data_IF_328281070546
#
_entry.id   IF_328281070546
#
_cell.length_a   1.000
_cell.length_b   1.000
_cell.length_c   1.000
_cell.angle_alpha   90.00
_cell.angle_beta   90.00
_cell.angle_gamma   90.00
#
_symmetry.space_group_name_H-M   'P 1'
#
loop_
_entity.id
_entity.type
_entity.pdbx_description
1 polymer ?
#
# COMPACT_ATOMS: atom_id res chain seq x y z
N UNK A 1 -5.75 8.25 15.18
CA UNK A 1 -4.23 8.38 14.59
C UNK A 1 -4.41 7.71 13.70
N UNK A 2 -5.23 6.21 13.48
CA UNK A 2 -5.44 5.80 12.09
C UNK A 2 -5.79 6.04 11.26
N UNK A 3 -6.98 7.29 11.40
CA UNK A 3 -7.75 7.61 10.19
C UNK A 3 -6.76 8.95 9.70
N UNK A 4 -5.35 9.19 10.43
CA UNK A 4 -5.30 10.74 9.38
C UNK A 4 -3.96 10.14 8.56
N UNK A 5 -3.34 8.73 8.97
CA UNK A 5 -2.63 8.32 7.48
C UNK A 5 -3.20 7.45 6.60
N UNK A 6 -4.58 7.06 7.09
CA UNK A 6 -4.98 6.95 5.48
C UNK A 6 -5.43 7.80 4.81
N UNK A 7 -6.34 9.28 5.13
CA UNK A 7 -6.36 10.08 4.14
C UNK A 7 -5.04 10.56 3.80
N UNK A 8 -3.81 10.74 4.11
CA UNK A 8 -2.92 11.30 3.79
C UNK A 8 -2.49 10.24 2.19
N UNK A 9 -2.45 9.14 2.87
CA UNK A 9 -2.05 8.10 1.53
C UNK A 9 -2.73 7.98 0.47
N UNK A 10 -4.37 8.22 0.56
CA UNK A 10 -5.24 8.18 -0.10
C UNK A 10 -5.04 9.59 -1.12
N UNK A 11 -4.52 10.39 -0.86
CA UNK A 11 -4.28 11.89 -1.16
C UNK A 11 -3.18 11.81 -2.28
N UNK A 12 -2.13 11.55 -1.43
CA UNK A 12 -0.50 11.23 -2.53
C UNK A 12 -1.16 10.11 -3.24
N UNK A 13 -1.47 8.99 -3.18
CA UNK A 13 -1.93 7.84 -4.47
C UNK A 13 -2.56 8.61 -5.58
N UNK A 14 -3.88 9.58 -5.18
CA UNK A 14 -4.73 10.50 -6.07
C UNK A 14 -3.67 11.41 -6.70
N UNK A 15 -2.93 12.24 -6.07
CA UNK A 15 -2.12 13.16 -6.48
C UNK A 15 -0.73 12.74 -7.63
N UNK A 16 -0.41 11.56 -7.56
CA UNK A 16 0.77 10.89 -8.19
C UNK A 16 -0.42 10.02 -9.19
N UNK A 17 -1.00 9.72 -9.80
CA UNK A 17 -1.85 9.18 -10.69
C UNK A 17 -2.20 10.32 -11.48
N UNK A 18 -2.79 11.86 -10.69
CA UNK A 18 -2.97 13.05 -11.79
C UNK A 18 -1.33 13.36 -12.45
N UNK A 19 -0.22 13.05 -12.23
CA UNK A 19 1.24 13.24 -12.07
C UNK A 19 1.33 14.82 -11.49
N UNK A 20 0.25 15.19 -10.24
CA UNK A 20 0.86 16.82 -9.77
C UNK A 20 1.99 16.17 -8.42
N UNK A 21 2.87 15.73 -8.80
CA UNK A 21 3.80 15.44 -7.61
C UNK A 21 4.77 16.93 -6.93
N UNK A 22 4.38 17.83 -7.88
CA UNK A 22 4.80 19.22 -7.25
C UNK A 22 4.07 19.80 -5.62
N UNK A 23 2.61 18.88 -5.84
CA UNK A 23 1.70 19.34 -4.73
C UNK A 23 2.02 18.32 -3.21
N UNK A 24 2.97 16.95 -3.41
CA UNK A 24 3.24 16.38 -2.62
C UNK A 24 4.42 16.64 -1.96
N UNK A 25 5.48 17.54 -2.98
CA UNK A 25 7.10 17.75 -2.42
C UNK A 25 6.51 18.89 -1.36
N UNK A 26 7.67 19.09 -0.45
CA UNK A 26 7.86 19.92 0.81
C UNK A 26 7.91 21.08 -0.16
N UNK A 27 7.13 22.26 0.61
CA UNK A 27 7.58 23.68 -0.38
C UNK A 27 8.48 24.44 0.54
N UNK A 28 9.56 23.76 1.31
CA UNK A 28 10.78 24.49 1.84
C UNK A 28 11.89 23.68 1.11
N UNK A 29 11.58 22.73 0.39
CA UNK A 29 12.38 22.10 -0.67
C UNK A 29 12.65 22.63 -2.12
N UNK A 30 13.55 23.18 -2.20
CA UNK A 30 14.57 23.88 -3.28
C UNK A 30 15.11 23.26 -4.32
N UNK A 31 15.09 23.20 -5.32
CA UNK A 31 15.93 22.86 -6.49
C UNK A 31 16.02 21.02 -6.38
N UNK A 32 14.81 20.50 -6.98
CA UNK A 32 15.10 18.91 -6.78
C UNK A 32 14.76 18.16 -8.28
N UNK A 33 15.38 17.01 -8.51
CA UNK A 33 15.23 16.01 -9.73
C UNK A 33 13.28 15.74 -9.67
N UNK A 34 12.69 15.83 -10.47
CA UNK A 34 11.42 15.31 -10.67
C UNK A 34 11.21 13.87 -10.51
N UNK A 35 12.05 13.22 -11.06
CA UNK A 35 12.40 12.14 -11.39
C UNK A 35 12.82 11.54 -10.21
N UNK A 36 13.57 12.02 -8.97
CA UNK A 36 13.80 11.27 -7.72
C UNK A 36 12.26 11.44 -6.88
N UNK A 37 11.86 12.51 -6.85
CA UNK A 37 10.73 12.56 -6.40
C UNK A 37 9.87 11.79 -6.69
N UNK A 38 9.37 11.67 -7.97
CA UNK A 38 8.78 10.22 -8.57
C UNK A 38 9.12 8.81 -8.10
N UNK A 39 10.26 8.91 -8.14
CA UNK A 39 10.77 7.20 -7.79
C UNK A 39 10.45 6.89 -6.12
N UNK A 40 10.46 8.16 -5.40
CA UNK A 40 10.60 8.38 -3.93
C UNK A 40 9.14 8.41 -3.53
N UNK A 41 8.26 8.76 -4.16
CA UNK A 41 6.62 8.72 -3.91
C UNK A 41 6.52 7.15 -4.45
N UNK A 42 6.64 6.54 -5.13
CA UNK A 42 6.36 5.24 -5.85
C UNK A 42 6.89 4.27 -5.05
N UNK A 43 7.92 4.46 -4.27
CA UNK A 43 8.94 3.60 -2.79
C UNK A 43 8.18 3.86 -1.88
N UNK A 44 7.65 5.13 -1.64
CA UNK A 44 6.71 5.21 -0.33
C UNK A 44 5.85 4.71 -0.22
N UNK A 45 4.73 4.68 -1.91
CA UNK A 45 3.32 4.24 -1.95
C UNK A 45 3.40 2.78 -1.47
N UNK A 46 4.63 2.03 -2.35
CA UNK A 46 4.64 0.28 -1.71
C UNK A 46 5.37 0.32 -0.31
N UNK A 47 5.72 0.93 0.14
CA UNK A 47 6.42 0.77 1.63
C UNK A 47 5.28 0.83 2.75
N UNK A 48 4.18 1.65 2.37
CA UNK A 48 3.00 2.16 2.97
C UNK A 48 1.69 0.84 3.10
N UNK A 49 1.96 -0.48 1.77
CA UNK A 49 0.80 -1.07 1.64
C UNK A 49 -0.04 -1.78 2.65
N UNK A 50 -1.24 -2.02 2.81
CA UNK A 50 -1.97 -2.19 3.79
C UNK A 50 -1.32 -3.15 4.36
N UNK A 51 -1.59 -4.43 3.10
CA UNK A 51 -0.83 -5.86 3.56
C UNK A 51 0.83 -5.79 3.62
N UNK A 52 1.26 -6.50 4.69
CA UNK A 52 2.99 -6.18 5.13
C UNK A 52 3.18 -7.33 3.82
N UNK A 53 3.02 -8.43 3.40
CA UNK A 53 3.33 -9.48 2.21
C UNK A 53 3.39 -8.48 1.26
N UNK A 54 2.89 -7.52 0.92
CA UNK A 54 2.68 -6.60 -0.15
C UNK A 54 4.58 -5.66 -0.31
N UNK A 55 4.82 -5.31 0.85
CA UNK A 55 6.16 -4.37 0.93
C UNK A 55 7.00 -4.66 0.47
N UNK A 56 7.71 -4.17 -0.03
CA UNK A 56 9.60 -4.09 -0.47
C UNK A 56 10.20 -4.83 1.12
N UNK A 57 11.02 -5.93 0.85
CA UNK A 57 11.78 -6.15 1.44
C UNK A 57 12.93 -4.98 2.23
N UNK A 58 13.65 -4.49 2.66
CA UNK A 58 14.59 -3.65 3.12
C UNK A 58 15.73 -3.60 2.04
N UNK A 59 16.81 -4.39 2.14
CA UNK A 59 17.42 -4.94 0.88
C UNK A 59 17.01 -3.97 -0.66
N UNK A 60 15.69 -4.35 -1.34
CA UNK A 60 14.89 -3.80 -2.15
C UNK A 60 14.83 -2.25 -2.22
N UNK A 61 14.46 -1.67 -1.00
CA UNK A 61 14.02 -0.23 -0.49
C UNK A 61 15.93 0.43 -1.02
N UNK A 62 16.79 -0.48 -0.15
CA UNK A 62 18.40 0.35 -0.27
C UNK A 62 18.92 0.20 -2.12
N UNK A 63 18.28 -0.70 -2.35
CA UNK A 63 19.16 -0.52 -3.80
C UNK A 63 18.31 0.57 -4.77
N UNK A 64 16.91 0.31 -4.47
CA UNK A 64 16.42 1.59 -5.36
C UNK A 64 16.80 2.99 -4.73
N UNK A 65 16.98 3.17 -3.45
CA UNK A 65 17.45 4.38 -2.80
C UNK A 65 18.82 4.98 -3.53
N UNK A 66 19.92 3.46 -4.09
CA UNK A 66 21.15 3.73 -4.85
C UNK A 66 20.84 3.86 -6.04
N UNK A 67 19.86 4.15 -6.57
CA UNK A 67 19.66 4.63 -7.87
C UNK A 67 18.84 3.46 -8.82
N UNK A 68 18.57 1.89 -8.67
CA UNK A 68 17.94 1.03 -9.10
C UNK A 68 16.75 1.47 -9.51
N UNK A 69 16.47 1.63 -10.80
CA UNK A 69 14.90 1.97 -11.06
C UNK A 69 14.28 0.71 -10.87
N UNK A 70 12.96 1.44 -10.56
CA UNK A 70 11.48 0.83 -9.86
C UNK A 70 10.87 0.21 -11.13
N UNK A 71 11.17 0.67 -12.32
CA UNK A 71 10.77 0.43 -13.74
C UNK A 71 11.17 -1.04 -13.94
N UNK A 72 11.93 -1.57 -13.05
CA UNK A 72 12.00 -3.01 -13.40
C UNK A 72 10.58 -4.31 -12.91
N UNK A 73 9.42 -3.85 -13.50
CA UNK A 73 8.21 -4.65 -13.75
C UNK A 73 7.21 -4.63 -12.40
N UNK A 74 7.85 -3.94 -10.72
CA UNK A 74 6.94 -3.99 -9.66
C UNK A 74 5.95 -2.95 -9.76
N UNK A 75 6.24 -1.75 -10.06
CA UNK A 75 5.82 -0.42 -10.11
C UNK A 75 4.55 -0.28 -11.48
N UNK A 76 5.13 -1.00 -12.47
CA UNK A 76 3.89 -1.64 -13.38
C UNK A 76 2.90 -2.41 -13.63
N UNK A 77 3.20 -3.58 -12.32
CA UNK A 77 2.33 -4.73 -12.04
C UNK A 77 1.37 -4.04 -10.48
N UNK A 78 2.11 -3.67 -10.01
CA UNK A 78 1.27 -2.35 -8.49
C UNK A 78 0.31 -1.52 -9.42
N UNK A 79 0.64 -0.67 -10.26
CA UNK A 79 -0.73 0.10 -10.50
C UNK A 79 -1.86 -0.90 -11.16
N UNK A 80 -1.56 -1.73 -12.01
CA UNK A 80 -2.19 -2.66 -12.29
C UNK A 80 -3.34 -3.83 -11.29
N UNK A 81 -3.03 -3.98 -10.28
CA UNK A 81 -3.04 -4.97 -9.11
C UNK A 81 -4.13 -3.86 -8.19
N UNK A 82 -3.69 -2.40 -8.28
CA UNK A 82 -4.59 -1.64 -7.26
C UNK A 82 -5.48 -1.10 -8.18
N UNK A 83 -5.46 -0.96 -9.35
CA UNK A 83 -7.19 -0.35 -9.81
C UNK A 83 -7.75 -1.57 -9.94
N UNK A 84 -7.39 -2.77 -10.24
CA UNK A 84 -8.34 -4.07 -9.56
C UNK A 84 -8.40 -4.73 -7.89
N UNK A 85 -7.77 -4.71 -7.63
CA UNK A 85 -7.80 -4.83 -6.00
C UNK A 85 -9.14 -3.74 -5.67
N UNK A 86 -8.72 -2.28 -5.98
CA UNK A 86 -9.62 -1.51 -5.28
C UNK A 86 -11.10 -1.88 -5.60
N UNK A 87 -11.53 -2.27 -6.59
CA UNK A 87 -12.46 -3.03 -6.94
C UNK A 87 -12.67 -4.09 -6.67
N UNK A 88 -12.24 -5.21 -6.15
CA UNK A 88 -12.41 -6.65 -5.90
C UNK A 88 -12.23 -6.32 -4.02
N UNK A 89 -11.99 -5.83 -3.79
CA UNK A 89 -11.71 -5.48 -1.72
C UNK A 89 -13.19 -4.77 -1.44
N UNK A 90 -13.68 -3.66 -2.30
CA UNK A 90 -15.11 -2.92 -2.50
C UNK A 90 -16.06 -4.17 -2.43
N UNK A 91 -16.17 -5.15 -3.43
CA UNK A 91 -16.98 -6.50 -3.59
C UNK A 91 -16.73 -7.72 -2.39
N UNK A 92 -15.79 -8.00 -2.02
CA UNK A 92 -15.15 -8.71 -0.69
C UNK A 92 -15.57 -8.25 0.72
N UNK A 93 -15.50 -6.64 0.88
CA UNK A 93 -16.20 -6.50 1.88
C UNK A 93 -17.94 -6.49 1.81
N UNK A 94 -17.96 -6.23 0.80
CA UNK A 94 -19.90 -6.27 0.77
C UNK A 94 -20.18 -7.58 0.91
N UNK A 95 -19.52 -8.56 0.21
CA UNK A 95 -19.73 -10.12 0.57
C UNK A 95 -19.52 -10.88 2.22
N UNK A 96 -18.63 -10.05 2.50
CA UNK A 96 -18.49 -10.53 3.72
C UNK A 96 -19.26 -9.70 5.13
N UNK A 97 -19.98 -9.12 4.40
CA UNK A 97 -21.29 -8.51 5.71
C UNK A 97 -22.18 -9.62 6.17
N UNK A 98 -21.73 -10.45 5.34
CA UNK A 98 -23.13 -11.44 5.92
C UNK A 98 -22.08 -13.04 6.39
N UNK A 99 -21.23 -12.78 7.28
CA UNK A 99 -20.34 -14.19 7.66
C UNK A 99 -21.04 -14.67 8.75
N UNK A 100 -21.27 -15.45 9.19
CA UNK A 100 -21.70 -16.13 10.29
C UNK A 100 -20.87 -16.03 11.66
N UNK A 101 -21.25 -15.45 13.12
CA UNK A 101 -20.63 -15.51 13.92
C UNK A 101 -20.56 -16.74 14.32
N UNK A 102 -18.87 -17.29 14.51
CA UNK A 102 -18.54 -18.67 14.69
C UNK A 102 -19.57 -19.28 16.28
N UNK A 103 -20.24 -19.99 15.96
CA UNK A 103 -20.78 -20.58 16.69
C UNK A 103 -20.15 -21.47 17.83
N UNK A 104 -20.16 -20.87 19.27
CA UNK A 104 -19.32 -21.47 20.19
C UNK A 104 -20.20 -22.55 20.73
N UNK A 105 -19.62 -23.99 20.32
CA UNK A 105 -20.02 -25.25 20.47
C UNK A 105 -19.01 -25.98 20.12
N UNK A 106 -18.27 -27.14 21.07
CA UNK A 106 -17.51 -28.34 20.63
C UNK A 106 -16.10 -28.32 20.16
N UNK A 107 -15.29 -28.52 21.89
CA UNK A 107 -14.61 -30.12 22.03
C UNK A 107 -13.96 -29.76 23.38
N UNK A 108 -15.20 -30.35 24.37
CA UNK A 108 -14.90 -31.06 25.45
C UNK A 108 -13.67 -32.09 24.71
N UNK A 109 -12.46 -31.59 25.53
CA UNK A 109 -11.70 -32.93 25.99
C UNK A 109 -11.89 -33.73 27.32
N UNK A 110 -12.07 -34.66 27.56
CA UNK A 110 -12.77 -35.29 28.93
C UNK A 110 -11.16 -35.49 29.31
N UNK A 111 -10.93 -34.72 30.60
CA UNK A 111 -10.63 -35.60 31.68
C UNK A 111 -10.41 -36.82 31.41
N UNK A 112 -8.76 -37.78 31.76
CA UNK A 112 -8.64 -38.93 31.88
C UNK A 112 -7.23 -39.08 32.95
N UNK A 113 -7.85 -39.29 34.15
CA UNK A 113 -6.63 -39.66 35.42
C UNK A 113 -5.65 -39.04 35.35
#
# INVERSE_FOLDING_TARGET
MTHVCIHAILKVKKLQREKMLSAIVDRNLEDYDIREVEMMIQMALLCTQASPEDRPTMSLVVRMLEGESLAGGRWEEWQHIEATSSRQDYYERRRGAAGPCYNQETMQLSGGR
#
